data_IF_818233492518
#
_entry.id   IF_818233492518
#
_cell.length_a   1.000
_cell.length_b   1.000
_cell.length_c   1.000
_cell.angle_alpha   90.00
_cell.angle_beta   90.00
_cell.angle_gamma   90.00
#
_symmetry.space_group_name_H-M   'P 1'
#
loop_
_entity.id
_entity.type
_entity.pdbx_description
1 polymer ?
#
# COMPACT_ATOMS: atom_id res chain seq x y z
N UNK A 1 -10.77 27.86 9.31
CA UNK A 1 -10.59 26.80 9.31
C UNK A 1 -10.60 25.99 7.82
N UNK A 2 -11.08 26.80 6.62
CA UNK A 2 -11.12 26.09 5.66
C UNK A 2 -9.79 25.87 4.69
N UNK A 3 -8.81 26.63 5.16
CA UNK A 3 -7.35 26.55 4.51
C UNK A 3 -6.45 25.66 5.61
N UNK A 4 -6.79 25.38 6.55
CA UNK A 4 -5.89 24.41 7.75
C UNK A 4 -6.58 22.84 6.84
N UNK A 5 -7.92 22.72 6.74
CA UNK A 5 -8.40 21.09 5.87
C UNK A 5 -7.58 20.90 4.85
N UNK A 6 -7.87 22.25 3.55
CA UNK A 6 -6.99 22.22 2.32
C UNK A 6 -5.52 21.29 2.68
N UNK A 7 -4.94 22.45 3.03
CA UNK A 7 -3.33 21.70 3.76
C UNK A 7 -3.22 20.21 4.39
N UNK A 8 -4.19 19.85 5.28
CA UNK A 8 -4.12 18.56 5.26
C UNK A 8 -4.02 17.58 4.20
N UNK A 9 -5.38 18.01 3.53
CA UNK A 9 -5.54 17.03 1.96
C UNK A 9 -4.19 17.18 1.37
N UNK A 10 -3.80 17.87 0.65
CA UNK A 10 -2.26 18.05 0.10
C UNK A 10 -1.52 17.54 0.96
N UNK A 11 -1.08 17.52 1.89
CA UNK A 11 0.06 16.69 3.03
C UNK A 11 -0.41 15.64 2.76
N UNK A 12 -1.46 15.08 2.99
CA UNK A 12 -2.52 13.39 2.50
C UNK A 12 -2.08 12.77 1.17
N UNK A 13 -1.77 13.89 0.38
CA UNK A 13 -1.95 13.29 -0.83
C UNK A 13 -0.43 13.52 -1.31
N UNK A 14 0.67 14.25 -0.82
CA UNK A 14 1.72 13.95 -0.73
C UNK A 14 2.22 12.89 -0.25
N UNK A 15 1.99 12.56 1.17
CA UNK A 15 2.04 11.13 1.54
C UNK A 15 1.74 9.79 0.61
N UNK A 16 0.27 10.35 0.46
CA UNK A 16 -0.11 9.06 -0.92
C UNK A 16 0.93 8.65 -2.32
N UNK A 17 0.94 9.87 -2.65
CA UNK A 17 2.27 9.64 -3.90
C UNK A 17 3.42 9.37 -3.39
N UNK A 18 3.78 9.35 -1.74
CA UNK A 18 5.19 8.92 -1.59
C UNK A 18 4.92 7.37 -1.06
N UNK A 19 3.61 6.98 -0.93
CA UNK A 19 3.17 5.55 -0.68
C UNK A 19 3.38 4.47 -1.76
N UNK A 20 2.75 5.29 -2.31
CA UNK A 20 3.25 4.86 -4.29
C UNK A 20 4.35 4.30 -4.88
N UNK A 21 5.15 5.59 -4.51
CA UNK A 21 6.68 5.20 -5.08
C UNK A 21 7.47 3.97 -3.89
N UNK A 22 7.62 4.24 -2.71
CA UNK A 22 7.80 2.77 -1.83
C UNK A 22 6.82 1.38 -2.17
N UNK A 23 6.10 1.57 -2.31
CA UNK A 23 5.39 0.31 -3.05
C UNK A 23 5.86 0.10 -4.63
N UNK A 24 6.26 0.48 -5.32
CA UNK A 24 6.76 0.46 -6.63
C UNK A 24 8.40 -0.44 -6.24
N UNK A 25 8.76 0.32 -5.41
CA UNK A 25 10.00 -0.13 -4.85
C UNK A 25 10.11 -1.32 -3.58
N UNK A 26 9.07 -1.86 -3.46
CA UNK A 26 8.89 -3.36 -2.71
C UNK A 26 8.60 -3.33 -0.82
N UNK A 27 8.99 -1.40 -0.45
CA UNK A 27 8.99 -0.75 0.47
C UNK A 27 7.86 -0.52 1.43
N UNK A 28 7.23 -2.11 1.87
CA UNK A 28 5.97 -2.28 2.35
C UNK A 28 5.81 -1.34 3.96
N UNK A 29 6.98 -1.78 4.57
CA UNK A 29 7.29 -1.02 6.09
C UNK A 29 7.15 0.49 6.02
N UNK A 30 8.12 0.88 4.53
CA UNK A 30 7.59 2.10 4.57
C UNK A 30 6.09 2.93 4.07
N UNK A 31 5.41 1.93 3.36
CA UNK A 31 4.08 2.25 3.33
C UNK A 31 3.22 2.36 4.76
N UNK A 32 3.53 1.80 6.05
CA UNK A 32 2.63 1.42 6.86
C UNK A 32 3.23 2.97 7.56
N UNK A 33 4.56 2.99 7.47
CA UNK A 33 4.82 4.13 8.41
C UNK A 33 4.22 5.59 7.81
N UNK A 34 4.34 5.58 6.27
CA UNK A 34 3.75 6.49 5.81
C UNK A 34 1.99 6.67 6.17
N UNK A 35 1.64 6.18 5.70
CA UNK A 35 0.25 5.70 6.62
C UNK A 35 -0.47 5.87 7.76
N UNK A 36 0.81 5.46 8.79
CA UNK A 36 0.04 6.46 9.93
C UNK A 36 0.80 7.51 10.40
N UNK A 37 0.97 7.98 9.31
CA UNK A 37 1.41 9.70 9.21
C UNK A 37 0.05 10.77 8.69
N UNK A 38 -0.37 9.56 7.85
CA UNK A 38 -1.29 9.78 6.38
C UNK A 38 -3.37 9.74 7.03
N UNK A 39 -3.58 8.80 8.00
CA UNK A 39 -4.71 8.72 8.74
C UNK A 39 -5.19 10.06 9.50
N UNK A 40 -3.95 10.72 9.82
CA UNK A 40 -4.80 11.99 10.69
C UNK A 40 -5.18 13.01 10.43
N UNK A 41 -4.12 13.01 9.09
CA UNK A 41 -4.48 14.21 8.20
C UNK A 41 -6.19 14.14 7.53
N UNK A 42 -6.16 12.90 6.89
CA UNK A 42 -7.90 12.75 6.13
C UNK A 42 -9.11 12.54 7.75
N UNK A 43 -8.54 12.35 8.45
CA UNK A 43 -9.72 12.67 9.74
C UNK A 43 -9.55 13.45 10.23
N UNK A 44 -9.13 14.83 9.75
CA UNK A 44 -8.94 16.07 10.33
C UNK A 44 -10.48 16.84 9.69
N UNK A 45 -10.83 17.81 10.45
CA UNK A 45 -12.25 18.72 9.43
C UNK A 45 -11.48 19.34 7.93
N UNK A 46 -12.69 18.92 7.27
CA UNK A 46 -12.91 19.18 6.20
C UNK A 46 -13.20 20.54 5.42
N UNK A 47 -13.15 21.30 5.18
CA UNK A 47 -14.41 21.93 4.35
C UNK A 47 -15.16 21.22 3.06
N UNK A 48 -16.57 21.70 3.25
CA UNK A 48 -17.12 20.61 1.88
C UNK A 48 -17.23 21.66 0.53
N UNK A 49 -15.97 22.08 0.20
CA UNK A 49 -15.96 22.53 -0.95
C UNK A 49 -15.62 21.88 -2.18
N UNK A 50 -15.98 22.28 -3.37
CA UNK A 50 -15.53 22.02 -4.75
C UNK A 50 -13.94 21.53 -4.79
N UNK A 51 -12.97 22.34 -4.20
CA UNK A 51 -11.23 21.91 -3.95
C UNK A 51 -11.33 20.29 -3.08
N UNK A 52 -12.05 20.76 -2.24
CA UNK A 52 -11.66 19.26 -0.82
C UNK A 52 -12.08 18.31 -1.78
N UNK A 53 -13.07 18.37 -2.60
CA UNK A 53 -14.09 17.07 -3.19
C UNK A 53 -12.84 16.57 -4.32
N UNK A 54 -11.90 17.79 -4.85
CA UNK A 54 -10.94 17.37 -6.00
C UNK A 54 -10.19 16.70 -5.14
N UNK A 55 -9.25 17.04 -4.24
CA UNK A 55 -8.40 16.39 -3.67
C UNK A 55 -8.60 15.41 -2.96
N UNK A 56 -9.70 15.02 -2.48
CA UNK A 56 -10.44 13.66 -1.80
C UNK A 56 -10.63 12.33 -3.15
N UNK A 57 -10.88 13.14 -4.55
CA UNK A 57 -11.00 12.22 -5.80
C UNK A 57 -9.35 11.61 -5.83
N UNK A 58 -8.45 12.94 -6.14
CA UNK A 58 -7.16 11.97 -6.09
C UNK A 58 -6.30 11.62 -5.18
N UNK A 59 -6.94 11.28 -3.80
CA UNK A 59 -6.38 10.46 -3.01
C UNK A 59 -7.26 9.17 -3.24
N UNK A 60 -8.43 8.92 -3.44
CA UNK A 60 -9.20 7.34 -3.88
C UNK A 60 -8.13 7.25 -5.21
N UNK A 61 -7.79 7.79 -5.95
CA UNK A 61 -6.92 7.28 -7.44
C UNK A 61 -5.95 6.74 -6.46
N UNK A 62 -5.13 7.46 -6.06
CA UNK A 62 -3.93 7.44 -5.38
C UNK A 62 -4.03 5.46 -4.58
N UNK A 63 -5.17 5.86 -3.71
CA UNK A 63 -5.57 4.42 -3.05
C UNK A 63 -6.25 3.76 -3.96
N UNK A 64 -6.72 3.55 -4.94
CA UNK A 64 -7.02 2.54 -5.88
C UNK A 64 -5.46 1.79 -6.15
N UNK A 65 -4.86 2.33 -6.50
CA UNK A 65 -3.34 2.38 -7.39
C UNK A 65 -2.60 1.37 -5.83
N UNK A 66 -2.70 1.91 -4.78
CA UNK A 66 -1.49 1.34 -3.98
C UNK A 66 -2.51 0.15 -3.57
N UNK A 67 -3.60 -0.29 -3.57
CA UNK A 67 -4.45 -1.22 -3.17
C UNK A 67 -4.06 -2.16 -4.41
N UNK A 68 -3.73 -2.18 -5.90
CA UNK A 68 -3.61 -2.61 -7.03
C UNK A 68 -2.07 -3.09 -6.88
N UNK A 69 -1.02 -2.11 -6.00
CA UNK A 69 0.29 -2.81 -5.69
C UNK A 69 0.40 -3.99 -4.73
N UNK A 70 -0.74 -3.82 -4.13
CA UNK A 70 -0.40 -4.65 -2.97
C UNK A 70 -1.21 -5.81 -3.11
N UNK A 71 -2.08 -5.86 -4.05
CA UNK A 71 -3.00 -7.23 -4.46
C UNK A 71 -1.24 -7.95 -4.91
N UNK A 72 -1.18 -7.65 -6.25
CA UNK A 72 0.18 -7.74 -7.15
C UNK A 72 1.62 -8.50 -6.01
N UNK A 73 1.79 -7.78 -5.18
CA UNK A 73 2.70 -8.03 -4.16
C UNK A 73 2.35 -9.09 -3.45
N UNK A 74 1.11 -9.53 -2.89
CA UNK A 74 0.37 -10.44 -2.28
C UNK A 74 0.58 -12.08 -3.02
N UNK A 75 -0.08 -11.92 -4.40
CA UNK A 75 0.04 -12.81 -4.93
C UNK A 75 1.68 -13.37 -5.44
N UNK A 76 2.93 -12.17 -5.41
CA UNK A 76 3.88 -12.88 -5.87
C UNK A 76 4.38 -13.73 -4.66
N UNK A 77 4.05 -13.00 -3.39
CA UNK A 77 4.67 -13.69 -2.25
C UNK A 77 3.95 -15.13 -1.60
N UNK A 78 2.78 -15.10 -2.16
CA UNK A 78 1.95 -16.31 -2.11
C UNK A 78 2.50 -17.63 -3.32
N UNK A 79 2.91 -17.27 -4.70
CA UNK A 79 3.45 -18.04 -5.40
C UNK A 79 5.06 -18.92 -4.93
N UNK A 80 5.99 -17.26 -4.24
CA UNK A 80 6.64 -17.59 -4.12
C UNK A 80 6.99 -18.77 -2.89
N UNK A 81 6.15 -18.69 -1.77
CA UNK A 81 6.21 -19.55 -0.15
C UNK A 81 5.02 -21.04 -1.37
N UNK A 82 4.48 -20.93 -2.31
CA UNK A 82 4.06 -22.15 -2.60
C UNK A 82 4.89 -23.02 -3.60
N UNK A 83 6.03 -22.42 -4.12
CA UNK A 83 7.90 -22.78 -4.67
C UNK A 83 8.41 -23.71 -3.91
N UNK A 84 8.90 -22.66 -2.37
CA UNK A 84 9.35 -23.42 -1.57
C UNK A 84 9.04 -24.79 -0.95
N UNK A 85 7.41 -24.15 -0.28
CA UNK A 85 6.63 -25.80 -0.52
C UNK A 85 7.11 -26.50 -1.14
N UNK A 86 6.73 -26.78 -2.08
CA UNK A 86 6.70 -27.66 -3.19
C UNK A 86 8.24 -28.37 -3.61
N UNK A 87 9.19 -27.30 -3.58
CA UNK A 87 10.23 -27.89 -3.38
C UNK A 87 10.76 -28.18 -2.07
N UNK A 88 10.63 -28.03 -1.22
CA UNK A 88 11.03 -29.08 0.38
C UNK A 88 10.23 -30.48 -0.22
N UNK A 89 9.23 -30.50 -0.68
CA UNK A 89 8.49 -31.65 -0.75
C UNK A 89 8.81 -32.94 -1.20
N UNK A 90 9.33 -32.07 -2.48
CA UNK A 90 10.00 -32.91 -3.78
C UNK A 90 11.34 -33.35 -3.16
N UNK A 91 12.17 -32.72 -2.57
CA UNK A 91 13.26 -32.93 -1.75
C UNK A 91 13.05 -33.93 -0.74
N UNK A 92 11.89 -33.88 0.33
CA UNK A 92 12.35 -34.78 1.74
C UNK A 92 11.52 -36.45 0.43
N UNK A 93 10.88 -36.49 -0.77
CA UNK A 93 10.66 -37.19 -1.51
C UNK A 93 11.41 -38.19 -1.83
N UNK A 94 12.30 -37.60 -2.15
CA UNK A 94 13.77 -37.80 -2.83
C UNK A 94 14.52 -38.56 -1.96
N UNK A 95 14.87 -37.48 -0.35
CA UNK A 95 15.46 -38.95 0.18
C UNK A 95 14.99 -39.92 1.08
N UNK A 96 13.56 -39.90 1.12
CA UNK A 96 12.69 -41.11 1.18
C UNK A 96 12.60 -42.03 0.59
N UNK A 97 13.08 -42.08 -0.85
CA UNK A 97 13.25 -43.30 -1.93
C UNK A 97 14.89 -43.80 -1.81
N UNK A 98 15.56 -42.62 -1.44
CA UNK A 98 17.03 -43.01 -1.69
C UNK A 98 17.77 -43.87 -0.09
N UNK A 99 16.75 -44.56 1.02
CA UNK A 99 17.08 -44.72 2.28
C UNK A 99 16.22 -45.88 2.17
#
# INVERSE_FOLDING_TARGET
MSAAGHAALEQALALSDSMLAAAREDRWDAVVELDGRRQPLLHAGHPRDPRSGSLLRQLLERNTELLALAGRAREAAAAALGRHSHAHRALRAYVGLAG
#
